data_IF_021341243684
#
_entry.id   IF_021341243684
#
_cell.length_a   1.000
_cell.length_b   1.000
_cell.length_c   1.000
_cell.angle_alpha   90.00
_cell.angle_beta   90.00
_cell.angle_gamma   90.00
#
_symmetry.space_group_name_H-M   'P 1'
#
loop_
_entity.id
_entity.type
_entity.pdbx_description
1 polymer ?
#
# COMPACT_ATOMS: atom_id res chain seq x y z
N UNK A 1 -19.90 -23.12 -39.72
CA UNK A 1 -18.44 -22.36 -39.83
C UNK A 1 -17.84 -22.52 -38.56
N UNK A 2 -16.26 -23.82 -38.64
CA UNK A 2 -15.77 -23.32 -37.16
C UNK A 2 -14.96 -22.19 -37.63
N UNK A 3 -15.15 -21.29 -36.10
CA UNK A 3 -14.53 -20.28 -35.82
C UNK A 3 -13.35 -20.34 -35.84
N UNK A 4 -12.24 -20.05 -36.73
CA UNK A 4 -10.74 -20.06 -37.12
C UNK A 4 -10.59 -19.41 -34.94
N UNK A 5 -9.54 -20.45 -34.46
CA UNK A 5 -9.05 -20.05 -33.30
C UNK A 5 -7.93 -18.95 -33.49
N UNK A 6 -8.27 -17.85 -32.87
CA UNK A 6 -7.23 -16.39 -32.64
C UNK A 6 -5.81 -16.88 -31.72
N UNK A 7 -6.14 -17.84 -30.82
CA UNK A 7 -4.90 -18.13 -30.25
C UNK A 7 -3.82 -18.96 -31.26
N UNK A 8 -2.92 -18.71 -31.29
CA UNK A 8 -1.68 -19.59 -31.83
C UNK A 8 -0.84 -19.54 -30.80
N UNK A 9 0.43 -20.41 -30.66
CA UNK A 9 1.77 -20.51 -30.10
C UNK A 9 2.41 -18.87 -30.12
N UNK A 10 3.57 -18.88 -29.77
CA UNK A 10 4.92 -18.09 -29.65
C UNK A 10 5.34 -18.59 -30.62
N UNK A 11 5.79 -17.22 -31.68
CA UNK A 11 6.50 -18.22 -32.92
C UNK A 11 8.13 -18.28 -32.48
N UNK A 12 8.84 -17.74 -31.54
CA UNK A 12 10.38 -17.74 -30.80
C UNK A 12 10.15 -18.37 -29.59
N UNK A 13 9.58 -18.92 -29.36
CA UNK A 13 9.28 -19.57 -28.04
C UNK A 13 9.44 -19.37 -26.91
N UNK A 14 8.84 -17.70 -26.57
CA UNK A 14 9.07 -17.07 -25.94
C UNK A 14 7.23 -17.41 -25.10
N UNK A 15 7.52 -16.78 -23.57
CA UNK A 15 6.52 -17.16 -23.01
C UNK A 15 5.68 -16.06 -22.36
N UNK A 16 4.86 -15.74 -23.38
CA UNK A 16 3.90 -14.74 -23.48
C UNK A 16 2.91 -14.06 -22.24
N UNK A 17 3.62 -12.96 -21.29
CA UNK A 17 2.93 -12.55 -19.89
C UNK A 17 2.34 -11.28 -20.04
N UNK A 18 1.02 -11.23 -20.16
CA UNK A 18 0.26 -10.06 -19.84
C UNK A 18 -0.46 -9.55 -18.67
N UNK A 19 0.42 -8.28 -17.81
CA UNK A 19 0.58 -8.20 -16.70
C UNK A 19 -0.64 -6.63 -16.81
N UNK A 20 -2.00 -7.25 -16.30
CA UNK A 20 -3.32 -5.88 -15.86
C UNK A 20 -3.16 -5.10 -14.94
N UNK A 21 -2.97 -3.64 -14.92
CA UNK A 21 -2.76 -3.26 -13.37
C UNK A 21 -2.77 -1.57 -13.81
N UNK A 22 -2.50 -0.77 -13.11
CA UNK A 22 -2.67 0.55 -12.84
C UNK A 22 -1.17 1.17 -13.71
N UNK A 23 -1.49 1.73 -14.57
CA UNK A 23 -0.21 2.37 -15.47
C UNK A 23 1.01 2.98 -15.15
N UNK A 24 1.91 2.36 -14.72
CA UNK A 24 3.37 2.42 -14.30
C UNK A 24 4.29 3.18 -14.34
N UNK A 25 3.46 4.67 -14.79
CA UNK A 25 3.63 5.70 -14.83
C UNK A 25 3.04 6.44 -13.27
N UNK A 26 1.76 6.37 -13.00
CA UNK A 26 0.89 6.58 -12.28
C UNK A 26 1.46 7.30 -10.74
N UNK A 27 0.78 7.48 -10.18
CA UNK A 27 1.24 7.82 -8.60
C UNK A 27 0.56 7.48 -7.62
N UNK A 28 0.87 6.41 -7.47
CA UNK A 28 0.24 5.37 -6.60
C UNK A 28 1.16 4.19 -6.20
N UNK A 29 0.19 3.25 -5.03
CA UNK A 29 1.06 1.97 -4.49
C UNK A 29 1.19 0.82 -5.64
N UNK A 30 -0.43 0.58 -6.27
CA UNK A 30 -0.39 -0.18 -7.76
C UNK A 30 0.72 0.11 -8.53
N UNK A 31 0.65 1.52 -9.09
CA UNK A 31 1.13 1.48 -10.23
C UNK A 31 2.98 1.52 -10.39
N UNK A 32 3.68 1.65 -8.46
CA UNK A 32 4.53 1.17 -8.25
C UNK A 32 4.86 0.07 -8.18
N UNK A 33 4.29 -0.90 -8.02
CA UNK A 33 4.23 -2.58 -8.01
C UNK A 33 4.19 -2.53 -9.47
N UNK A 34 3.61 -1.95 -10.25
CA UNK A 34 3.32 -1.98 -11.70
C UNK A 34 4.78 -2.06 -12.35
N UNK A 35 5.33 -0.65 -12.34
CA UNK A 35 6.49 -0.42 -12.48
C UNK A 35 7.92 -1.20 -12.18
N UNK A 36 7.87 -1.81 -11.07
CA UNK A 36 9.22 -2.68 -10.43
C UNK A 36 8.72 -4.19 -11.23
N UNK A 37 7.79 -4.45 -11.11
CA UNK A 37 7.60 -5.54 -12.45
C UNK A 37 8.19 -5.15 -13.59
N UNK A 38 7.37 -4.15 -14.83
CA UNK A 38 7.85 -3.68 -15.70
C UNK A 38 9.17 -3.78 -15.51
N UNK A 39 9.92 -3.04 -15.27
CA UNK A 39 11.46 -2.91 -14.89
C UNK A 39 12.60 -4.05 -14.58
N UNK A 40 12.04 -4.97 -14.02
CA UNK A 40 12.74 -6.21 -13.65
C UNK A 40 12.60 -7.41 -14.31
N UNK A 41 10.96 -7.46 -14.43
CA UNK A 41 10.41 -9.22 -14.97
C UNK A 41 11.31 -8.75 -16.44
N UNK A 42 10.98 -7.66 -17.23
CA UNK A 42 10.90 -7.05 -18.96
C UNK A 42 12.94 -7.29 -18.93
N UNK A 43 13.54 -7.73 -18.43
CA UNK A 43 15.10 -8.19 -18.13
C UNK A 43 15.09 -9.67 -18.67
N UNK A 44 14.18 -10.56 -18.81
CA UNK A 44 14.25 -11.74 -18.74
C UNK A 44 13.88 -12.08 -20.30
N UNK A 45 14.84 -12.48 -21.05
CA UNK A 45 14.82 -12.51 -22.50
C UNK A 45 13.76 -13.59 -22.60
N UNK A 46 13.34 -14.65 -22.26
CA UNK A 46 12.40 -16.14 -22.92
C UNK A 46 11.32 -15.66 -22.08
N UNK A 47 10.85 -13.76 -21.53
CA UNK A 47 9.57 -13.54 -21.46
C UNK A 47 9.29 -12.70 -22.05
N UNK A 48 8.23 -12.45 -23.08
CA UNK A 48 7.64 -11.77 -23.87
C UNK A 48 5.99 -10.42 -22.73
N UNK A 49 6.80 -9.42 -21.91
CA UNK A 49 5.94 -8.72 -21.11
C UNK A 49 5.00 -8.17 -21.50
N UNK A 50 4.12 -7.99 -21.61
CA UNK A 50 3.40 -6.78 -21.90
C UNK A 50 2.18 -6.08 -20.68
N UNK A 51 2.19 -4.91 -20.32
CA UNK A 51 1.42 -4.57 -19.34
C UNK A 51 0.23 -3.60 -19.99
N UNK A 52 -0.76 -4.19 -19.47
CA UNK A 52 -2.28 -3.70 -19.86
C UNK A 52 -2.47 -2.61 -18.55
N UNK A 53 -2.13 -1.30 -19.05
CA UNK A 53 -2.11 -0.28 -18.58
C UNK A 53 -3.46 0.69 -17.67
N UNK A 54 -3.96 0.43 -16.34
CA UNK A 54 -5.19 1.02 -16.10
C UNK A 54 -5.06 2.87 -15.75
N UNK A 55 -5.63 3.29 -15.63
CA UNK A 55 -6.23 4.60 -15.04
C UNK A 55 -4.87 5.84 -15.26
N UNK A 56 -4.27 5.84 -16.83
CA UNK A 56 -3.14 6.47 -17.30
C UNK A 56 -3.81 8.34 -16.92
N UNK A 57 -4.22 8.62 -16.31
CA UNK A 57 -4.81 9.98 -15.97
C UNK A 57 -3.73 10.93 -16.54
N UNK A 58 -4.08 11.44 -17.44
CA UNK A 58 -2.96 13.16 -17.99
C UNK A 58 -2.67 13.86 -16.90
N UNK A 59 -1.45 14.08 -16.28
CA UNK A 59 -1.63 15.43 -15.01
C UNK A 59 -1.51 15.26 -14.48
N UNK A 60 -1.64 13.71 -13.87
CA UNK A 60 -1.10 13.01 -12.27
C UNK A 60 0.63 13.30 -11.34
N UNK A 61 0.92 14.29 -11.96
CA UNK A 61 2.12 14.49 -10.91
C UNK A 61 3.57 13.59 -11.90
N UNK A 62 4.06 14.47 -12.65
CA UNK A 62 5.82 14.82 -13.11
C UNK A 62 6.74 13.65 -12.98
N UNK A 63 5.92 12.53 -13.03
CA UNK A 63 6.95 11.22 -12.73
C UNK A 63 7.72 10.86 -13.78
N UNK A 64 7.04 11.00 -14.71
CA UNK A 64 7.08 10.11 -16.44
C UNK A 64 8.95 10.24 -16.82
N UNK A 65 9.70 11.59 -16.05
CA UNK A 65 11.38 11.24 -16.08
C UNK A 65 11.92 10.20 -15.26
N UNK A 66 11.39 9.91 -13.95
CA UNK A 66 11.87 9.04 -12.85
C UNK A 66 11.88 7.78 -12.99
N UNK A 67 10.28 6.89 -14.03
CA UNK A 67 10.27 5.63 -14.42
C UNK A 67 10.68 5.39 -16.14
N UNK A 68 11.92 6.22 -16.63
CA UNK A 68 11.85 6.07 -17.56
C UNK A 68 13.11 4.93 -17.88
N UNK A 69 13.55 4.24 -16.94
CA UNK A 69 14.04 2.71 -17.09
C UNK A 69 13.30 1.47 -16.87
N UNK A 70 12.57 1.75 -17.88
CA UNK A 70 11.85 0.73 -18.13
C UNK A 70 12.31 -0.44 -19.15
N UNK A 71 12.64 -1.66 -19.48
CA UNK A 71 13.19 -1.99 -20.50
C UNK A 71 12.35 -1.70 -21.87
N UNK A 72 13.12 -1.40 -23.25
CA UNK A 72 12.36 -0.68 -24.66
C UNK A 72 11.41 -2.10 -25.03
N UNK A 73 11.85 -3.58 -24.43
CA UNK A 73 10.93 -4.70 -25.06
C UNK A 73 9.79 -5.24 -24.22
N UNK A 74 9.78 -4.18 -23.20
CA UNK A 74 8.12 -4.11 -22.68
C UNK A 74 7.46 -3.27 -23.46
N UNK A 75 6.14 -4.46 -23.86
CA UNK A 75 5.32 -3.32 -24.53
C UNK A 75 3.94 -2.76 -23.41
N UNK A 76 3.98 -1.47 -23.10
CA UNK A 76 2.81 -0.86 -22.68
C UNK A 76 1.95 -0.44 -23.38
N UNK A 77 0.46 -0.76 -23.13
CA UNK A 77 -0.57 -0.89 -23.65
C UNK A 77 -1.67 0.15 -22.81
N UNK A 78 -1.62 1.41 -23.29
CA UNK A 78 -2.61 2.62 -22.50
C UNK A 78 -3.91 1.99 -22.46
N UNK A 79 -4.52 1.48 -21.41
CA UNK A 79 -6.04 0.78 -21.41
C UNK A 79 -7.15 2.61 -21.42
N UNK A 80 -6.79 3.42 -21.21
CA UNK A 80 -7.27 4.98 -20.96
C UNK A 80 -7.03 4.89 -21.94
N UNK A 81 -6.15 4.96 -23.16
CA UNK A 81 -6.03 6.12 -24.28
C UNK A 81 -7.38 6.21 -24.98
N UNK A 82 -7.76 5.33 -25.10
CA UNK A 82 -8.79 5.00 -25.60
C UNK A 82 -10.37 5.11 -25.40
N UNK A 83 -10.83 4.77 -24.36
CA UNK A 83 -11.85 4.78 -23.15
C UNK A 83 -12.84 5.89 -23.32
N UNK A 84 -13.55 5.96 -23.10
CA UNK A 84 -14.77 7.20 -22.45
C UNK A 84 -14.61 7.83 -21.79
N UNK A 85 -14.36 9.27 -21.63
CA UNK A 85 -13.53 9.87 -20.42
C UNK A 85 -14.51 9.86 -19.05
N UNK A 86 -16.40 9.10 -19.03
CA UNK A 86 -16.75 9.44 -18.08
C UNK A 86 -16.72 8.03 -17.55
N UNK A 87 -15.85 7.24 -17.98
CA UNK A 87 -15.45 5.56 -17.85
C UNK A 87 -13.99 5.97 -16.20
N UNK A 88 -14.28 4.83 -15.67
CA UNK A 88 -12.95 4.67 -14.53
C UNK A 88 -12.02 4.63 -14.79
N UNK A 89 -11.36 4.11 -16.04
CA UNK A 89 -10.10 3.83 -16.95
C UNK A 89 -9.83 2.65 -17.05
N UNK A 90 -10.22 1.85 -16.54
CA UNK A 90 -9.91 0.24 -16.38
C UNK A 90 -10.06 -0.46 -17.89
N UNK A 91 -9.96 0.01 -19.03
CA UNK A 91 -10.50 -0.85 -20.33
C UNK A 91 -10.99 -1.83 -20.30
N UNK A 92 -12.38 -1.96 -19.81
CA UNK A 92 -12.88 -3.00 -19.69
C UNK A 92 -13.59 -3.84 -20.77
N UNK A 93 -13.71 -2.69 -21.61
CA UNK A 93 -14.50 -2.93 -22.84
C UNK A 93 -13.69 -3.58 -23.80
N UNK A 94 -12.36 -3.02 -24.28
CA UNK A 94 -11.30 -3.44 -25.21
C UNK A 94 -10.52 -4.54 -24.95
N UNK A 95 -10.34 -5.19 -23.20
CA UNK A 95 -9.23 -5.99 -22.82
C UNK A 95 -9.45 -7.25 -23.64
N UNK A 96 -10.68 -7.88 -24.12
CA UNK A 96 -11.15 -8.92 -24.43
C UNK A 96 -10.57 -8.84 -26.40
N UNK A 97 -10.75 -7.72 -27.25
CA UNK A 97 -10.49 -7.48 -28.40
C UNK A 97 -8.60 -7.25 -28.27
N UNK A 98 -8.29 -6.58 -27.09
CA UNK A 98 -6.92 -6.52 -27.25
C UNK A 98 -5.76 -8.33 -26.92
N UNK A 99 -6.74 -8.67 -26.09
CA UNK A 99 -6.15 -10.24 -26.19
C UNK A 99 -6.39 -10.81 -27.38
N UNK A 100 -7.29 -10.95 -27.95
CA UNK A 100 -7.53 -11.59 -29.64
C UNK A 100 -6.40 -11.11 -30.34
N UNK A 101 -5.91 -9.71 -30.31
CA UNK A 101 -5.28 -9.47 -31.66
C UNK A 101 -3.49 -9.59 -30.96
N UNK A 102 -3.78 -9.96 -29.18
CA UNK A 102 -2.22 -9.97 -29.12
C UNK A 102 -2.05 -11.42 -27.88
N UNK A 103 -2.63 -12.31 -28.73
CA UNK A 103 -2.64 -13.60 -27.87
C UNK A 103 -1.74 -13.98 -26.59
N UNK A 104 -1.65 -14.17 -25.25
CA UNK A 104 -1.10 -14.63 -24.78
C UNK A 104 -1.10 -15.82 -23.84
N UNK A 105 0.10 -16.18 -22.96
CA UNK A 105 -0.14 -17.31 -22.42
C UNK A 105 -0.54 -17.42 -21.22
N UNK A 106 -0.07 -16.43 -20.46
CA UNK A 106 -0.15 -15.86 -18.97
C UNK A 106 -1.16 -14.40 -18.64
N UNK A 107 -2.35 -14.74 -18.63
CA UNK A 107 -2.70 -12.98 -18.24
C UNK A 107 -2.98 -13.08 -16.95
N UNK A 108 -2.22 -11.84 -16.02
CA UNK A 108 -2.56 -11.52 -14.49
C UNK A 108 -2.78 -10.50 -14.40
N UNK A 109 -4.27 -10.30 -13.26
CA UNK A 109 -4.72 -9.42 -13.07
C UNK A 109 -4.35 -9.07 -11.32
N UNK A 110 -4.11 -7.79 -11.58
CA UNK A 110 -4.04 -6.63 -10.18
C UNK A 110 -4.92 -6.11 -9.70
N UNK A 111 -5.90 -6.23 -9.36
CA UNK A 111 -6.42 -5.25 -8.45
C UNK A 111 -7.29 -5.67 -7.28
N UNK A 112 -8.17 -4.94 -7.08
CA UNK A 112 -9.09 -5.43 -6.35
C UNK A 112 -10.08 -6.06 -6.58
N UNK A 113 -11.26 -6.71 -5.98
CA UNK A 113 -12.37 -7.93 -6.34
C UNK A 113 -13.14 -7.02 -7.05
N UNK A 114 -13.55 -5.86 -7.09
CA UNK A 114 -14.86 -5.24 -7.81
C UNK A 114 -13.87 -5.47 -9.52
N UNK A 115 -12.63 -4.92 -9.82
CA UNK A 115 -12.24 -4.73 -11.01
C UNK A 115 -11.95 -6.27 -11.67
N UNK A 116 -10.90 -6.92 -10.77
CA UNK A 116 -11.01 -8.23 -11.10
C UNK A 116 -11.87 -8.88 -12.00
N UNK A 117 -12.84 -8.80 -11.09
CA UNK A 117 -14.85 -9.18 -11.40
C UNK A 117 -15.00 -9.02 -12.52
N UNK A 118 -15.12 -7.38 -12.91
CA UNK A 118 -15.32 -6.99 -14.10
C UNK A 118 -14.52 -7.56 -15.03
N UNK A 119 -13.17 -7.28 -15.00
CA UNK A 119 -12.33 -7.41 -16.39
C UNK A 119 -12.22 -9.02 -16.07
N UNK A 120 -12.72 -9.73 -15.68
CA UNK A 120 -12.62 -11.39 -15.78
C UNK A 120 -14.13 -11.60 -16.79
N UNK A 121 -15.30 -11.09 -16.78
CA UNK A 121 -16.54 -11.29 -17.09
C UNK A 121 -16.46 -11.13 -18.39
N UNK A 122 -15.39 -9.64 -18.61
CA UNK A 122 -15.29 -9.67 -19.96
C UNK A 122 -14.41 -10.28 -21.13
N UNK A 123 -13.65 -10.93 -20.00
CA UNK A 123 -11.84 -11.85 -20.88
C UNK A 123 -13.33 -13.17 -21.05
N UNK A 124 -13.61 -13.69 -19.89
CA UNK A 124 -14.64 -14.80 -20.17
C UNK A 124 -15.81 -14.91 -21.23
N UNK A 125 -16.18 -14.09 -21.32
CA UNK A 125 -17.17 -13.46 -22.54
C UNK A 125 -16.97 -13.92 -23.94
N UNK A 126 -15.65 -12.91 -24.12
CA UNK A 126 -14.93 -12.90 -25.61
C UNK A 126 -13.82 -13.85 -25.62
N UNK A 127 -12.73 -14.05 -24.79
CA UNK A 127 -11.67 -15.21 -25.28
C UNK A 127 -12.18 -16.81 -24.45
N UNK A 128 -13.17 -16.83 -23.62
CA UNK A 128 -13.03 -18.28 -23.12
C UNK A 128 -13.23 -19.32 -23.97
N UNK A 129 -13.62 -19.37 -25.08
CA UNK A 129 -13.89 -20.69 -26.21
C UNK A 129 -12.38 -20.93 -26.42
N UNK A 130 -11.20 -20.05 -25.89
CA UNK A 130 -9.60 -20.72 -25.93
C UNK A 130 -9.24 -20.58 -24.71
N UNK A 131 -10.05 -20.53 -23.35
CA UNK A 131 -9.07 -20.51 -21.74
C UNK A 131 -8.41 -21.80 -21.92
N UNK A 132 -8.41 -22.96 -22.46
CA UNK A 132 -7.41 -23.72 -22.41
C UNK A 132 -6.12 -23.45 -22.82
N UNK A 133 -5.71 -22.46 -23.88
CA UNK A 133 -4.72 -22.09 -24.11
C UNK A 133 -3.69 -20.72 -23.79
N UNK A 134 -4.94 -20.60 -22.46
CA UNK A 134 -3.80 -19.37 -21.84
C UNK A 134 -4.51 -19.64 -20.29
N UNK A 135 -3.57 -19.14 -19.30
CA UNK A 135 -3.98 -19.34 -17.61
C UNK A 135 -4.45 -18.11 -17.55
N UNK A 136 -5.11 -17.81 -16.71
CA UNK A 136 -5.57 -16.89 -15.95
C UNK A 136 -5.14 -16.64 -14.51
N UNK A 137 -4.53 -15.80 -13.69
CA UNK A 137 -3.74 -15.50 -12.34
C UNK A 137 -4.43 -14.21 -11.91
N UNK A 138 -4.88 -14.58 -10.77
CA UNK A 138 -5.49 -13.01 -9.91
C UNK A 138 -4.02 -13.11 -8.70
N UNK A 139 -3.54 -11.75 -9.03
CA UNK A 139 -2.22 -11.05 -7.94
C UNK A 139 -3.90 -10.42 -7.22
N UNK A 140 -3.83 -10.86 -6.26
CA UNK A 140 -5.39 -10.83 -5.14
C UNK A 140 -4.73 -9.65 -4.26
N UNK A 141 -5.43 -8.35 -4.25
CA UNK A 141 -5.40 -7.15 -3.20
C UNK A 141 -6.35 -7.32 -2.23
N UNK A 142 -6.00 -7.97 -1.04
CA UNK A 142 -7.45 -8.26 -0.10
C UNK A 142 -6.77 -7.79 1.15
N UNK A 143 -7.89 -6.84 1.15
CA UNK A 143 -7.48 -6.05 2.31
C UNK A 143 -8.19 -6.28 3.65
N UNK A 144 -8.99 -7.21 3.67
CA UNK A 144 -10.39 -7.47 4.98
C UNK A 144 -9.63 -9.24 4.57
N UNK A 145 -10.27 -9.65 6.07
CA UNK A 145 -10.24 -11.30 6.46
C UNK A 145 -11.11 -11.92 5.74
N UNK A 146 -12.27 -11.10 5.38
CA UNK A 146 -13.61 -11.51 4.79
C UNK A 146 -13.71 -10.87 3.30
N UNK A 147 -14.64 -11.64 2.34
CA UNK A 147 -14.48 -11.59 0.84
C UNK A 147 -15.95 -11.93 0.53
N UNK A 148 -16.58 -11.34 -0.43
CA UNK A 148 -17.94 -12.11 -0.95
C UNK A 148 -18.24 -13.15 -1.80
N UNK A 149 -18.96 -13.88 -1.55
CA UNK A 149 -19.16 -15.47 -1.99
C UNK A 149 -18.47 -15.35 -3.35
N UNK A 150 -19.38 -14.25 -4.52
CA UNK A 150 -19.13 -14.40 -5.38
C UNK A 150 -17.94 -14.42 -6.16
N UNK A 151 -16.93 -13.31 -5.45
CA UNK A 151 -15.85 -13.53 -5.92
C UNK A 151 -15.05 -14.61 -5.62
N UNK A 152 -15.08 -15.07 -4.17
CA UNK A 152 -14.33 -16.77 -4.11
C UNK A 152 -14.72 -17.72 -5.29
N UNK A 153 -16.16 -17.44 -5.78
CA UNK A 153 -16.92 -18.41 -6.78
C UNK A 153 -16.11 -18.19 -8.46
N UNK A 154 -16.07 -16.65 -8.36
CA UNK A 154 -15.31 -16.41 -9.59
C UNK A 154 -14.16 -16.68 -10.19
N UNK A 155 -12.94 -16.66 -8.85
CA UNK A 155 -11.65 -17.05 -8.33
C UNK A 155 -12.14 -18.74 -8.89
N UNK A 156 -12.62 -19.64 -7.80
CA UNK A 156 -12.66 -20.94 -8.12
C UNK A 156 -13.14 -21.53 -9.78
N UNK A 157 -13.57 -20.75 -10.82
CA UNK A 157 -14.17 -20.85 -11.38
C UNK A 157 -13.36 -20.51 -12.88
N UNK A 158 -12.80 -19.92 -12.92
CA UNK A 158 -12.15 -18.81 -13.99
C UNK A 158 -11.01 -18.94 -13.86
N UNK A 159 -9.97 -19.26 -12.54
CA UNK A 159 -8.40 -18.87 -12.53
C UNK A 159 -7.80 -20.21 -12.20
N UNK A 160 -6.73 -20.11 -12.86
CA UNK A 160 -5.63 -21.57 -12.52
C UNK A 160 -4.78 -21.22 -11.71
N UNK A 161 -4.77 -20.13 -10.88
CA UNK A 161 -3.66 -19.46 -9.72
C UNK A 161 -4.13 -18.50 -9.12
N UNK A 162 -3.48 -18.12 -7.98
CA UNK A 162 -3.48 -16.93 -7.59
C UNK A 162 -2.03 -16.84 -6.68
N UNK A 163 -1.76 -15.37 -6.87
CA UNK A 163 -0.79 -15.14 -6.16
C UNK A 163 -1.46 -13.98 -5.19
N UNK A 164 -0.53 -13.97 -4.28
CA UNK A 164 -1.49 -13.35 -2.82
C UNK A 164 -0.27 -12.83 -2.01
N UNK A 165 -0.72 -11.53 -1.30
CA UNK A 165 1.04 -10.77 -1.38
C UNK A 165 1.89 -11.73 -0.43
N UNK A 166 1.23 -12.02 1.01
CA UNK A 166 1.30 -12.72 1.92
C UNK A 166 1.17 -13.97 2.55
N UNK A 167 1.87 -15.16 3.02
CA UNK A 167 1.39 -16.25 3.73
C UNK A 167 0.07 -16.08 4.68
N UNK A 168 -0.18 -15.20 5.11
CA UNK A 168 -1.24 -14.39 6.13
C UNK A 168 -2.79 -14.68 4.96
N UNK A 169 -2.19 -13.79 3.54
CA UNK A 169 -3.38 -13.80 2.57
C UNK A 169 -3.91 -15.43 1.83
N UNK A 170 -2.50 -15.93 1.89
CA UNK A 170 -3.33 -17.35 1.02
C UNK A 170 -3.57 -18.06 2.32
N UNK A 171 -3.85 -18.25 3.59
CA UNK A 171 -3.92 -18.92 4.76
C UNK A 171 -5.36 -18.67 4.43
N UNK A 172 -5.84 -16.96 4.68
CA UNK A 172 -7.26 -16.49 4.50
C UNK A 172 -8.15 -16.77 3.19
N UNK A 173 -7.53 -17.11 2.03
CA UNK A 173 -7.92 -17.23 0.79
C UNK A 173 -8.35 -18.80 0.86
N UNK A 174 -8.01 -19.98 1.31
CA UNK A 174 -8.04 -21.15 1.53
C UNK A 174 -9.28 -20.87 2.75
N UNK A 175 -9.18 -20.46 3.50
CA UNK A 175 -10.71 -20.07 4.52
C UNK A 175 -11.64 -19.71 4.30
N UNK A 176 -11.41 -19.09 3.36
CA UNK A 176 -12.64 -18.66 2.46
C UNK A 176 -13.53 -19.14 1.66
N UNK A 177 -12.90 -20.67 1.56
CA UNK A 177 -13.50 -21.35 0.62
C UNK A 177 -12.71 -21.48 -1.40
N UNK A 178 -11.27 -20.71 -1.01
CA UNK A 178 -10.60 -21.21 -2.50
C UNK A 178 -10.44 -23.02 -2.44
N UNK A 179 -10.38 -23.38 -3.59
CA UNK A 179 -10.38 -25.37 -3.45
C UNK A 179 -8.96 -25.05 -3.29
N UNK A 180 -8.73 -26.20 -2.55
CA UNK A 180 -7.25 -26.80 -2.11
C UNK A 180 -6.60 -27.42 -3.49
N UNK A 181 -7.11 -27.40 -4.79
CA UNK A 181 -6.61 -27.57 -5.76
C UNK A 181 -5.62 -26.58 -6.15
N UNK A 182 -6.38 -25.99 -6.24
CA UNK A 182 -6.10 -23.99 -6.32
C UNK A 182 -4.70 -23.41 -6.30
N UNK A 183 -3.43 -23.60 -7.06
CA UNK A 183 -2.20 -23.49 -6.59
C UNK A 183 -2.46 -21.45 -5.84
N UNK A 184 -2.10 -21.29 -4.72
CA UNK A 184 -1.45 -20.22 -4.39
C UNK A 184 -0.24 -19.88 -3.63
N UNK A 185 0.62 -19.28 -4.44
CA UNK A 185 1.83 -18.82 -4.62
C UNK A 185 1.92 -17.34 -3.85
N UNK A 186 2.91 -17.17 -3.15
CA UNK A 186 3.24 -16.29 -2.62
C UNK A 186 4.29 -14.87 -2.67
N UNK A 187 3.61 -13.87 -2.99
CA UNK A 187 5.15 -12.85 -3.90
C UNK A 187 4.51 -11.56 -3.11
N UNK A 188 5.85 -11.14 -2.06
CA UNK A 188 5.25 -10.13 -1.44
C UNK A 188 5.96 -9.15 -2.88
N UNK A 189 5.57 -7.19 -2.02
CA UNK A 189 6.00 -6.43 -2.90
C UNK A 189 7.79 -6.23 -1.87
N UNK A 190 8.39 -5.86 -2.98
CA UNK A 190 9.78 -5.71 -3.02
C UNK A 190 10.06 -3.88 -2.57
N UNK A 191 11.22 -3.49 -2.03
CA UNK A 191 11.87 -2.25 -1.50
C UNK A 191 12.93 -1.97 -2.84
N UNK A 192 12.82 -0.64 -3.12
CA UNK A 192 14.04 0.03 -3.91
C UNK A 192 15.00 0.95 -3.34
N UNK A 193 16.01 0.46 -2.83
CA UNK A 193 16.91 1.03 -1.93
C UNK A 193 17.99 2.20 -3.02
N UNK A 194 17.39 2.09 -4.38
CA UNK A 194 18.77 3.00 -5.04
C UNK A 194 17.62 3.91 -5.41
N UNK A 195 16.26 4.04 -5.01
CA UNK A 195 15.27 5.10 -4.98
C UNK A 195 14.87 5.63 -3.26
N UNK A 196 14.85 4.88 -2.75
CA UNK A 196 14.42 5.01 -1.40
C UNK A 196 15.78 4.76 -0.47
N UNK A 197 16.47 5.97 0.11
CA UNK A 197 17.76 5.81 0.61
C UNK A 197 17.44 6.68 1.86
N UNK A 198 18.79 6.36 3.08
CA UNK A 198 18.58 7.25 4.06
C UNK A 198 19.66 8.50 3.63
N UNK A 199 18.77 9.93 4.36
CA UNK A 199 19.64 11.08 3.94
C UNK A 199 19.51 11.49 5.44
N UNK A 200 20.77 12.22 5.95
CA UNK A 200 20.60 12.67 6.89
C UNK A 200 19.48 13.90 7.19
N UNK A 201 19.15 13.57 8.83
CA UNK A 201 17.83 14.05 9.42
C UNK A 201 17.54 15.33 9.39
N UNK A 202 18.62 16.40 9.27
CA UNK A 202 18.69 17.35 9.29
C UNK A 202 18.61 18.49 8.03
N UNK A 203 19.36 17.49 7.16
CA UNK A 203 19.28 18.07 5.82
C UNK A 203 18.03 17.27 5.29
N UNK A 204 17.31 17.09 5.68
CA UNK A 204 15.98 16.43 5.18
C UNK A 204 15.19 17.54 5.99
N UNK A 205 14.74 17.80 6.52
CA UNK A 205 14.75 18.89 7.50
C UNK A 205 14.59 20.20 6.62
N UNK A 206 15.31 20.62 6.78
CA UNK A 206 16.01 21.87 6.44
C UNK A 206 15.31 21.74 4.50
N UNK A 207 14.98 20.88 4.15
CA UNK A 207 14.46 21.11 2.66
C UNK A 207 13.18 21.18 2.98
N UNK A 208 12.41 20.83 3.76
CA UNK A 208 11.22 21.24 3.99
C UNK A 208 10.64 22.04 5.01
N UNK A 209 12.02 22.83 5.64
CA UNK A 209 11.79 23.94 6.66
C UNK A 209 11.51 23.76 7.70
N UNK A 210 11.63 21.96 8.40
CA UNK A 210 11.51 22.07 9.53
C UNK A 210 12.40 22.32 10.57
N UNK A 211 11.77 22.44 11.67
CA UNK A 211 13.02 22.32 12.96
C UNK A 211 13.87 21.08 12.95
N UNK A 212 15.04 21.33 13.33
CA UNK A 212 15.94 19.73 13.62
C UNK A 212 15.21 19.69 15.05
N UNK A 213 14.84 20.09 16.18
CA UNK A 213 14.58 19.68 17.62
C UNK A 213 13.10 18.69 17.50
N UNK A 214 12.37 19.06 16.69
CA UNK A 214 11.27 18.78 16.63
C UNK A 214 11.07 17.26 17.23
N UNK A 215 9.84 16.50 17.75
CA UNK A 215 9.49 15.22 17.29
C UNK A 215 8.62 15.11 16.66
N UNK A 216 8.99 14.56 15.28
CA UNK A 216 7.93 14.84 14.00
C UNK A 216 7.73 12.80 13.58
N UNK A 217 6.06 13.09 13.80
CA UNK A 217 5.62 11.46 13.54
C UNK A 217 5.01 11.97 12.19
N UNK A 218 4.66 10.87 10.96
CA UNK A 218 4.91 11.18 9.64
C UNK A 218 3.30 9.92 9.56
N UNK A 219 2.06 10.33 8.86
CA UNK A 219 1.21 9.31 8.46
C UNK A 219 0.45 9.77 7.04
N UNK A 220 1.40 9.45 5.86
CA UNK A 220 1.48 9.41 4.67
C UNK A 220 0.11 8.62 3.87
N UNK A 221 -0.91 8.11 4.32
CA UNK A 221 -1.84 7.31 4.39
C UNK A 221 -2.62 8.15 3.11
N UNK A 222 -3.45 7.74 2.26
CA UNK A 222 -5.05 8.26 1.69
C UNK A 222 -5.57 8.47 2.67
N UNK A 223 -6.35 9.99 2.31
CA UNK A 223 -7.58 10.23 3.24
C UNK A 223 -8.77 9.09 2.50
N UNK A 224 -8.76 7.90 2.84
CA UNK A 224 -9.83 7.02 2.92
C UNK A 224 -10.30 6.42 4.13
N UNK A 225 -11.49 5.97 3.78
CA UNK A 225 -12.14 4.96 4.78
C UNK A 225 -11.80 4.24 6.14
N UNK A 226 -10.71 3.24 5.14
CA UNK A 226 -9.96 2.07 6.14
C UNK A 226 -8.27 2.55 6.54
N UNK A 227 -8.43 4.15 6.24
CA UNK A 227 -6.93 4.57 7.11
C UNK A 227 -7.52 4.96 7.99
N UNK A 228 -8.61 5.09 8.62
CA UNK A 228 -8.72 5.70 10.02
C UNK A 228 -7.98 6.27 10.75
N UNK A 229 -7.88 8.09 9.69
CA UNK A 229 -7.91 9.04 9.89
C UNK A 229 -8.22 9.82 11.38
N UNK A 230 -9.21 9.35 11.94
CA UNK A 230 -10.10 9.38 12.82
C UNK A 230 -9.70 8.80 14.06
N UNK A 231 -8.58 7.57 14.23
CA UNK A 231 -7.98 7.15 14.86
C UNK A 231 -6.66 7.51 15.29
N UNK A 232 -6.06 8.11 13.71
CA UNK A 232 -4.40 8.65 14.33
C UNK A 232 -5.03 9.86 15.13
N UNK A 233 -5.99 10.75 14.12
CA UNK A 233 -6.08 12.03 15.35
C UNK A 233 -6.18 12.14 16.48
N UNK A 234 -7.48 11.29 16.52
CA UNK A 234 -7.89 11.06 18.38
C UNK A 234 -6.51 10.99 19.09
N UNK A 235 -5.74 9.78 18.73
CA UNK A 235 -4.62 9.80 19.27
C UNK A 235 -3.76 10.28 19.63
N UNK A 236 -3.62 11.28 18.30
CA UNK A 236 -2.65 12.51 18.22
C UNK A 236 -2.94 13.32 19.52
N UNK A 237 -4.02 13.94 19.64
CA UNK A 237 -4.75 14.99 20.04
C UNK A 237 -4.61 14.43 21.82
N UNK A 238 -4.77 13.32 22.28
CA UNK A 238 -4.53 12.73 23.75
C UNK A 238 -3.17 13.00 23.99
N UNK A 239 -2.34 12.49 23.01
CA UNK A 239 -0.60 12.59 22.96
C UNK A 239 -0.67 14.41 23.40
N UNK A 240 -0.97 15.38 22.80
CA UNK A 240 -0.75 16.36 22.91
C UNK A 240 -1.19 17.13 23.99
N UNK A 241 -2.38 16.83 24.22
CA UNK A 241 -3.15 17.03 25.73
C UNK A 241 -2.06 16.81 26.92
N UNK A 242 -1.43 15.40 26.81
CA UNK A 242 -1.12 14.79 27.87
C UNK A 242 0.82 15.82 27.60
N UNK A 243 1.33 15.77 26.68
CA UNK A 243 2.54 16.68 26.12
C UNK A 243 2.12 18.28 26.65
N UNK A 244 1.08 18.92 26.77
CA UNK A 244 1.01 20.27 27.15
C UNK A 244 0.71 19.99 28.55
N UNK A 245 0.07 19.24 29.41
CA UNK A 245 0.08 19.11 31.31
C UNK A 245 1.45 19.22 31.25
N UNK A 246 2.28 18.29 31.05
CA UNK A 246 3.90 18.02 31.46
C UNK A 246 4.68 19.02 30.73
N UNK A 247 4.42 19.59 29.99
CA UNK A 247 5.86 20.73 29.34
C UNK A 247 4.93 22.19 29.94
N UNK A 248 3.36 22.64 30.03
CA UNK A 248 2.88 23.83 30.18
C UNK A 248 2.63 24.03 31.01
N UNK A 249 0.81 23.18 31.62
CA UNK A 249 0.38 23.17 32.64
C UNK A 249 1.37 23.04 33.98
N UNK A 250 2.08 22.04 33.84
CA UNK A 250 2.90 21.16 34.99
C UNK A 250 1.89 20.46 35.76
N UNK A 251 0.67 19.83 35.37
CA UNK A 251 -0.46 18.58 35.71
C UNK A 251 0.37 17.65 35.54
N UNK A 252 1.11 16.96 36.32
CA UNK A 252 1.26 15.33 36.29
C UNK A 252 0.62 14.69 36.76
N UNK A 253 0.81 13.21 35.85
CA UNK A 253 -0.23 12.21 36.57
C UNK A 253 0.46 11.50 37.23
N UNK A 254 0.06 10.56 37.86
CA UNK A 254 0.93 9.13 38.85
C UNK A 254 1.57 8.32 37.56
N UNK A 255 0.98 8.45 36.48
CA UNK A 255 1.53 7.35 34.72
C UNK A 255 2.98 8.16 34.39
N UNK A 256 2.91 9.67 34.86
CA UNK A 256 3.97 10.04 33.98
C UNK A 256 5.51 9.80 34.84
N UNK A 257 5.91 8.86 34.98
CA UNK A 257 6.82 8.50 35.92
C UNK A 257 8.40 8.35 34.75
N UNK A 258 7.81 8.68 33.62
CA UNK A 258 9.21 8.61 32.76
C UNK A 258 9.66 10.00 32.17
N UNK A 259 9.34 10.86 32.71
CA UNK A 259 9.62 12.59 32.30
C UNK A 259 10.77 12.48 32.48
N UNK A 260 11.49 13.11 31.09
CA UNK A 260 13.09 13.04 30.84
C UNK A 260 13.00 14.40 29.96
N UNK A 261 14.21 14.92 29.52
CA UNK A 261 14.64 16.21 28.78
C UNK A 261 14.06 15.67 26.84
N UNK A 262 14.28 14.54 27.22
CA UNK A 262 13.33 14.09 25.48
C UNK A 262 12.16 14.48 25.78
N UNK A 263 11.08 14.36 26.71
CA UNK A 263 9.53 14.74 27.23
C UNK A 263 9.10 16.04 26.57
N UNK A 264 10.28 17.52 26.46
CA UNK A 264 10.27 19.00 26.30
C UNK A 264 10.50 19.15 25.12
N UNK A 265 10.58 18.04 24.39
CA UNK A 265 10.57 18.60 22.45
C UNK A 265 9.62 18.80 22.39
N UNK A 266 9.69 19.79 21.19
CA UNK A 266 8.52 20.08 20.52
C UNK A 266 8.07 19.15 19.44
N UNK A 267 6.41 18.92 19.32
CA UNK A 267 5.88 17.80 18.43
C UNK A 267 4.98 18.25 17.09
N UNK A 268 5.26 17.50 16.41
CA UNK A 268 4.53 17.68 15.48
C UNK A 268 4.18 16.40 14.52
N UNK A 269 2.64 16.40 14.15
CA UNK A 269 2.48 15.67 13.16
C UNK A 269 2.15 15.90 11.97
N UNK A 270 2.77 15.04 10.84
CA UNK A 270 2.64 15.41 9.75
C UNK A 270 1.97 14.70 9.04
N UNK A 271 0.82 15.18 8.38
CA UNK A 271 0.00 14.84 7.88
C UNK A 271 -0.27 14.55 5.93
N UNK A 272 0.17 14.03 5.74
CA UNK A 272 0.45 14.01 4.09
C UNK A 272 -0.48 12.90 3.21
N UNK A 273 -1.50 13.70 3.37
CA UNK A 273 -2.94 13.54 2.48
C UNK A 273 -3.71 14.89 2.43
N UNK A 274 -4.60 14.73 1.75
CA UNK A 274 -6.02 15.57 1.24
C UNK A 274 -6.72 15.87 3.19
N UNK A 275 -6.56 17.36 3.55
CA UNK A 275 -7.26 17.67 4.56
C UNK A 275 -9.00 17.15 4.62
N UNK A 276 -9.48 17.53 3.38
CA UNK A 276 -10.53 17.47 3.14
C UNK A 276 -10.64 16.32 2.02
N UNK A 277 -11.02 15.23 2.45
CA UNK A 277 -11.54 13.54 1.62
C UNK A 277 -12.95 13.07 2.29
N UNK A 278 -12.29 11.80 2.42
CA UNK A 278 -13.49 10.94 2.82
C UNK A 278 -13.57 11.23 4.24
N UNK A 279 -12.76 11.59 5.32
CA UNK A 279 -12.74 12.25 6.55
C UNK A 279 -12.49 13.76 6.55
N UNK A 280 -13.26 14.05 7.20
CA UNK A 280 -12.82 15.88 7.41
C UNK A 280 -12.09 15.92 8.29
N UNK A 281 -10.72 16.49 8.65
CA UNK A 281 -9.86 16.10 9.66
C UNK A 281 -9.65 16.80 10.32
N UNK A 282 -10.45 18.41 9.85
CA UNK A 282 -10.18 19.69 10.69
C UNK A 282 -11.41 19.31 11.78
N UNK A 283 -12.64 18.70 11.16
CA UNK A 283 -13.83 18.48 11.68
C UNK A 283 -13.85 17.67 13.12
N UNK A 284 -12.79 16.20 12.34
CA UNK A 284 -12.56 15.76 14.00
C UNK A 284 -11.69 15.90 14.49
N UNK A 285 -10.85 17.01 15.10
CA UNK A 285 -9.50 17.88 14.94
C UNK A 285 -10.80 18.58 16.34
N UNK A 286 -10.99 19.55 15.83
CA UNK A 286 -12.09 20.38 16.25
C UNK A 286 -12.97 19.95 17.58
N UNK A 287 -13.49 18.66 16.92
CA UNK A 287 -14.72 18.27 17.84
C UNK A 287 -14.04 17.37 18.98
N UNK A 288 -12.52 16.96 18.69
CA UNK A 288 -12.21 15.62 19.67
C UNK A 288 -11.28 16.88 20.84
N UNK A 289 -10.76 18.15 20.65
CA UNK A 289 -10.51 19.28 21.65
C UNK A 289 -11.41 19.44 22.31
N UNK A 290 -12.88 19.66 22.10
CA UNK A 290 -13.87 19.86 23.25
C UNK A 290 -13.85 19.00 24.08
N UNK A 291 -13.66 17.99 23.73
CA UNK A 291 -13.67 16.77 25.23
C UNK A 291 -12.37 16.76 25.76
N UNK A 292 -11.24 17.46 25.51
CA UNK A 292 -9.76 17.52 26.04
C UNK A 292 -9.17 18.76 26.95
N UNK A 293 -8.58 18.26 27.43
CA UNK A 293 -8.06 19.55 28.70
C UNK A 293 -6.71 20.02 28.08
N UNK A 294 -6.77 20.73 26.55
CA UNK A 294 -5.79 21.55 25.80
C UNK A 294 -6.44 22.30 25.10
N UNK A 295 -5.77 23.62 24.90
CA UNK A 295 -6.38 24.51 23.90
C UNK A 295 -6.19 24.11 22.26
N UNK A 296 -7.16 24.05 21.58
CA UNK A 296 -6.88 24.57 20.07
C UNK A 296 -5.95 24.66 19.15
N UNK A 297 -5.53 25.99 19.74
CA UNK A 297 -4.36 26.63 18.85
C UNK A 297 -3.23 26.00 19.63
N UNK A 298 -3.58 25.56 20.44
CA UNK A 298 -1.91 24.42 21.21
C UNK A 298 -1.77 23.04 19.95
N UNK A 299 -3.03 22.13 20.00
CA UNK A 299 -2.85 21.62 19.24
C UNK A 299 -2.90 21.72 17.37
N UNK A 300 -2.95 22.87 16.57
CA UNK A 300 -3.20 23.52 15.82
C UNK A 300 -1.50 23.55 15.30
N UNK A 301 -0.77 24.18 16.35
CA UNK A 301 0.83 24.22 16.15
C UNK A 301 1.69 23.03 16.30
N UNK A 302 1.06 22.23 16.05
CA UNK A 302 1.57 20.70 16.29
C UNK A 302 1.18 20.12 15.29
N UNK A 303 0.77 20.58 14.42
CA UNK A 303 0.34 20.17 13.07
C UNK A 303 0.96 20.26 11.41
N UNK A 304 1.28 19.21 10.88
CA UNK A 304 1.95 20.21 9.87
C UNK A 304 1.29 19.43 8.20
N UNK A 305 0.34 19.95 7.50
CA UNK A 305 0.00 19.29 6.75
C UNK A 305 0.46 19.11 4.73
N UNK A 306 0.73 18.00 4.30
CA UNK A 306 1.05 18.20 2.83
C UNK A 306 -0.59 17.97 1.96
N UNK A 307 -0.86 18.47 1.80
CA UNK A 307 -2.27 18.24 1.35
C UNK A 307 -2.56 17.99 -0.24
N UNK A 308 -1.27 17.86 -1.43
CA UNK A 308 -0.84 17.14 -2.15
C UNK A 308 0.20 15.99 -2.69
N UNK A 309 -0.01 15.35 -1.29
CA UNK A 309 1.50 14.59 -1.47
C UNK A 309 1.35 13.30 -3.32
N UNK A 310 -0.05 13.10 -3.66
CA UNK A 310 0.74 12.99 -5.02
C UNK A 310 1.11 13.50 -6.00
N UNK A 311 1.39 14.96 -5.73
CA UNK A 311 2.60 15.70 -6.17
C UNK A 311 3.79 15.77 -6.54
N UNK A 312 4.00 14.87 -5.15
CA UNK A 312 5.41 14.98 -4.84
C UNK A 312 6.10 13.94 -5.47
N UNK A 313 7.57 14.42 -5.71
CA UNK A 313 7.81 13.41 -6.27
C UNK A 313 8.46 12.40 -5.61
N UNK A 314 9.19 10.82 -6.28
CA UNK A 314 9.25 9.14 -5.72
C UNK A 314 10.57 10.24 -4.27
N UNK A 315 11.25 10.84 -5.30
CA UNK A 315 12.69 12.02 -4.06
C UNK A 315 12.31 12.52 -3.32
N UNK A 316 10.83 13.79 -3.39
CA UNK A 316 10.43 14.39 -2.22
C UNK A 316 9.78 13.44 -1.01
N UNK A 317 9.30 12.23 -1.41
CA UNK A 317 8.48 11.42 -1.06
C UNK A 317 9.82 10.91 -0.07
N UNK A 318 10.95 10.33 -0.55
CA UNK A 318 12.20 9.88 0.15
C UNK A 318 12.80 11.28 1.25
N UNK A 319 12.84 11.93 0.87
CA UNK A 319 13.12 13.30 1.43
C UNK A 319 12.29 13.29 2.71
N UNK A 320 10.56 13.05 2.79
CA UNK A 320 10.07 13.23 3.53
C UNK A 320 10.09 12.23 5.14
N UNK A 321 10.07 11.05 4.43
CA UNK A 321 10.31 9.81 5.47
C UNK A 321 11.30 10.10 6.27
N UNK A 322 12.59 10.54 5.68
CA UNK A 322 14.06 10.82 5.98
C UNK A 322 13.65 12.18 7.30
N UNK A 323 12.77 13.03 7.01
CA UNK A 323 12.71 14.55 7.68
C UNK A 323 12.02 13.97 8.91
N UNK A 324 11.55 12.81 9.34
CA UNK A 324 10.56 12.79 10.20
C UNK A 324 11.01 11.36 11.21
N UNK A 325 10.98 11.11 12.55
CA UNK A 325 11.68 10.13 13.60
C UNK A 325 10.73 9.27 13.53
N UNK A 326 9.31 9.06 13.43
CA UNK A 326 8.49 7.39 13.14
C UNK A 326 7.68 7.81 12.34
N UNK A 327 7.05 6.44 12.01
CA UNK A 327 5.92 6.70 10.91
C UNK A 327 4.61 6.01 11.78
N UNK A 328 3.87 6.28 11.47
CA UNK A 328 2.24 6.20 11.86
C UNK A 328 1.33 5.16 10.80
N UNK A 329 0.73 4.08 11.05
CA UNK A 329 -0.27 3.68 10.32
C UNK A 329 -1.49 3.22 11.02
N UNK A 330 -2.82 3.73 11.23
CA UNK A 330 -4.00 3.40 12.35
C UNK A 330 -4.75 2.53 11.14
N UNK A 331 -4.46 2.30 9.89
CA UNK A 331 -5.71 1.43 9.22
C UNK A 331 -6.46 0.21 9.64
N UNK A 332 -7.39 0.12 9.48
CA UNK A 332 -8.78 -0.83 9.95
C UNK A 332 -8.43 -2.40 9.04
N UNK A 333 -7.77 -2.21 7.79
CA UNK A 333 -7.26 -3.33 6.57
C UNK A 333 -6.15 -3.16 6.04
N UNK A 334 -5.31 -3.44 5.94
CA UNK A 334 -4.45 -3.23 4.51
C UNK A 334 -3.87 -4.13 3.67
N UNK A 335 -3.76 -4.55 2.31
CA UNK A 335 -3.29 -5.42 1.87
C UNK A 335 -2.05 -5.94 2.56
N UNK A 336 -1.31 -4.78 1.85
CA UNK A 336 0.50 -5.01 2.25
C UNK A 336 0.76 -4.04 3.17
N UNK A 337 0.54 -2.53 3.00
CA UNK A 337 1.43 -1.68 3.65
C UNK A 337 2.17 -0.74 3.61
N UNK A 338 2.34 -0.42 2.19
CA UNK A 338 3.48 0.37 1.57
C UNK A 338 4.10 1.34 2.32
N UNK A 339 3.54 2.38 3.22
CA UNK A 339 3.95 3.34 3.68
C UNK A 339 4.63 2.99 4.94
N UNK A 340 4.04 2.30 5.79
CA UNK A 340 4.88 2.01 6.53
C UNK A 340 6.18 0.65 6.62
N UNK A 341 6.06 -0.16 4.73
CA UNK A 341 7.29 -0.64 4.66
C UNK A 341 8.11 0.22 4.03
N UNK A 342 7.78 0.99 3.59
CA UNK A 342 8.95 2.42 3.06
C UNK A 342 9.94 2.86 4.16
N UNK A 343 8.40 3.20 5.30
CA UNK A 343 9.47 3.86 6.56
C UNK A 343 10.36 3.02 7.18
N UNK A 344 10.04 1.79 7.36
CA UNK A 344 10.95 0.58 8.36
C UNK A 344 11.97 0.56 7.36
N UNK A 345 11.72 0.12 6.15
CA UNK A 345 13.41 0.30 4.87
C UNK A 345 14.29 1.39 5.05
N UNK A 346 13.59 2.78 5.54
CA UNK A 346 14.62 4.39 5.61
C UNK A 346 15.14 4.23 6.99
N UNK A 347 14.67 3.21 8.02
CA UNK A 347 14.83 3.04 9.24
C UNK A 347 14.25 3.45 10.44
N UNK A 348 13.05 4.26 9.81
CA UNK A 348 12.51 5.19 10.79
C UNK A 348 11.32 3.80 11.49
N UNK A 349 11.29 3.93 12.81
CA UNK A 349 10.45 3.12 13.56
C UNK A 349 9.23 3.76 13.30
N UNK A 350 8.59 2.08 13.53
CA UNK A 350 6.40 2.37 13.67
C UNK A 350 5.80 2.13 14.28
N UNK A 351 4.75 2.86 14.67
CA UNK A 351 3.31 2.83 15.12
C UNK A 351 2.43 2.21 14.29
N UNK A 352 2.12 0.93 14.59
CA UNK A 352 0.76 0.38 13.63
C UNK A 352 0.42 -1.01 13.70
N UNK A 353 -0.74 -0.08 13.43
CA UNK A 353 -2.08 -1.58 13.28
C UNK A 353 -1.48 -2.40 12.88
N UNK A 354 -1.30 -3.87 13.74
CA UNK A 354 -1.43 -5.03 13.56
C UNK A 354 -2.69 -5.83 12.77
N UNK A 355 -2.45 -5.45 11.58
CA UNK A 355 -3.75 -5.91 10.67
C UNK A 355 -3.47 -6.32 9.00
N UNK A 356 -4.11 -7.00 8.33
CA UNK A 356 -4.15 -7.81 7.25
C UNK A 356 -2.74 -8.30 7.16
N UNK A 357 -2.24 -7.49 5.81
CA UNK A 357 -0.38 -7.81 5.45
C UNK A 357 0.76 -7.22 5.77
N UNK A 358 0.11 -5.85 6.44
CA UNK A 358 1.37 -5.55 7.56
C UNK A 358 1.89 -6.94 8.82
N UNK A 359 0.95 -7.79 8.97
CA UNK A 359 2.08 -9.29 9.76
C UNK A 359 2.88 -9.45 8.94
N UNK A 360 3.22 -9.30 7.98
CA UNK A 360 4.16 -9.71 6.96
C UNK A 360 5.54 -9.68 7.20
N UNK A 361 5.42 -8.04 7.65
CA UNK A 361 7.14 -7.64 7.77
C UNK A 361 6.92 -6.93 9.24
N UNK A 362 5.61 -6.95 10.08
CA UNK A 362 5.90 -6.19 11.23
C UNK A 362 6.27 -7.19 12.38
N UNK A 363 6.92 -7.16 13.39
CA UNK A 363 7.02 -7.20 14.82
C UNK A 363 7.31 -6.70 15.79
N UNK A 364 6.97 -7.53 17.28
CA UNK A 364 7.86 -6.13 18.32
C UNK A 364 9.21 -5.66 18.33
N UNK A 365 10.32 -6.49 17.21
CA UNK A 365 11.03 -6.14 17.62
C UNK A 365 11.85 -4.88 17.13
N UNK A 366 10.68 -4.53 15.60
CA UNK A 366 10.77 -3.15 15.18
C UNK A 366 10.28 -2.27 15.05
N UNK A 367 9.05 -2.52 15.60
CA UNK A 367 7.91 -1.58 15.62
C UNK A 367 6.97 -1.62 17.12
N UNK A 368 6.28 -0.26 17.20
CA UNK A 368 5.55 -1.09 17.94
C UNK A 368 3.71 -1.08 17.65
N UNK A 369 3.57 -2.14 17.94
CA UNK A 369 2.09 -3.25 17.64
C UNK A 369 1.11 -2.74 18.57
N UNK A 370 0.07 -2.03 17.92
CA UNK A 370 -1.16 -1.96 17.93
C UNK A 370 -2.12 -3.05 17.44
N UNK A 371 -2.31 -3.74 18.53
CA UNK A 371 -3.53 -5.07 18.21
C UNK A 371 -5.26 -4.58 17.82
N UNK A 372 -5.95 -5.11 17.29
CA UNK A 372 -7.03 -4.90 17.11
C UNK A 372 -8.14 -4.97 18.22
N UNK A 373 -9.32 -4.55 18.21
CA UNK A 373 -9.73 -4.65 19.75
C UNK A 373 -11.52 -5.70 19.26
N UNK A 374 -11.60 -4.65 18.23
CA UNK A 374 -13.07 -4.80 17.80
C UNK A 374 -12.97 -4.96 16.51
N UNK A 375 -13.72 -6.42 15.91
CA UNK A 375 -14.16 -6.56 14.79
C UNK A 375 -15.51 -6.22 13.94
N UNK A 376 -15.46 -5.42 12.90
CA UNK A 376 -16.92 -4.83 12.41
C UNK A 376 -17.02 -5.28 11.06
N UNK A 377 -18.03 -5.89 10.49
CA UNK A 377 -18.63 -6.58 9.25
C UNK A 377 -18.84 -5.55 8.72
N UNK A 378 -18.06 -5.25 7.50
CA UNK A 378 -18.90 -4.30 6.32
C UNK A 378 -19.52 -4.90 5.71
N UNK A 379 -19.86 -5.99 5.01
CA UNK A 379 -21.07 -6.69 4.04
C UNK A 379 -22.28 -6.03 4.57
N UNK A 380 -22.53 -5.26 3.77
CA UNK A 380 -23.58 -4.42 3.21
C UNK A 380 -24.07 -4.59 1.85
N UNK A 381 -25.40 -3.52 1.40
CA UNK A 381 -25.73 -4.04 0.16
C UNK A 381 -24.53 -3.18 -0.75
N UNK A 382 -24.33 -2.17 -0.11
CA UNK A 382 -23.50 -0.54 -0.65
C UNK A 382 -22.16 -1.14 -0.80
N UNK A 383 -21.34 -1.75 -0.19
CA UNK A 383 -19.98 -2.42 -0.72
C UNK A 383 -19.60 -3.75 -1.19
N UNK A 384 -19.40 -3.19 -2.13
CA UNK A 384 -18.95 -3.67 -3.32
C UNK A 384 -17.58 -5.05 -3.01
N UNK A 385 -17.32 -4.96 -1.92
CA UNK A 385 -16.12 -6.16 -1.32
C UNK A 385 -15.84 -7.15 -0.47
N UNK A 386 -16.98 -6.48 0.55
CA UNK A 386 -17.63 -7.27 1.61
C UNK A 386 -16.00 -6.47 2.62
N UNK A 387 -15.96 -7.73 3.86
CA UNK A 387 -14.91 -7.64 4.45
C UNK A 387 -15.35 -7.36 6.32
N UNK A 388 -14.01 -7.69 6.65
CA UNK A 388 -13.84 -7.42 8.10
C UNK A 388 -13.18 -6.23 8.61
N UNK A 389 -13.62 -4.90 9.02
CA UNK A 389 -12.54 -4.07 9.76
C UNK A 389 -12.00 -4.56 11.08
N UNK A 390 -11.04 -4.58 11.48
CA UNK A 390 -9.81 -4.66 12.38
C UNK A 390 -9.80 -3.07 13.64
N UNK A 391 -10.63 -2.77 14.40
CA UNK A 391 -10.10 -2.02 14.71
C UNK A 391 -9.21 -1.60 16.23
N UNK A 392 -8.34 -0.89 16.06
CA UNK A 392 -7.45 -0.62 16.83
C UNK A 392 -7.85 0.61 17.97
N UNK A 393 -7.60 0.82 18.89
CA UNK A 393 -7.48 1.65 20.14
C UNK A 393 -6.83 3.28 20.19
N UNK A 394 -7.59 4.09 19.83
CA UNK A 394 -6.44 5.14 19.78
C UNK A 394 -5.81 5.73 20.81
N UNK A 395 -6.16 5.12 22.15
CA UNK A 395 -5.14 5.31 23.45
C UNK A 395 -4.27 4.50 23.29
N UNK A 396 -3.76 3.71 22.53
CA UNK A 396 -2.68 2.10 22.61
C UNK A 396 -1.90 3.14 21.45
N UNK A 397 -2.03 4.33 20.71
CA UNK A 397 -1.17 4.55 19.83
C UNK A 397 -0.62 6.15 20.73
N UNK A 398 -1.48 6.76 21.39
CA UNK A 398 -0.85 7.79 22.15
C UNK A 398 0.66 7.47 22.77
N UNK A 399 0.01 6.54 23.63
CA UNK A 399 0.97 5.43 24.81
C UNK A 399 2.17 5.41 23.91
N UNK A 400 2.06 5.06 22.60
CA UNK A 400 3.29 4.34 21.77
C UNK A 400 3.77 5.68 21.61
N UNK A 401 3.16 6.81 20.81
CA UNK A 401 4.31 8.00 20.56
C UNK A 401 4.95 8.79 22.15
N UNK A 402 4.09 8.98 23.26
CA UNK A 402 5.00 8.81 24.40
C UNK A 402 6.02 8.16 24.66
N UNK A 403 6.13 6.55 24.04
CA UNK A 403 7.12 5.58 24.55
C UNK A 403 8.22 6.37 23.85
N UNK A 404 7.74 6.77 22.60
CA UNK A 404 9.00 7.09 21.44
C UNK A 404 9.30 8.43 21.93
N UNK A 405 9.21 9.20 22.06
CA UNK A 405 9.03 10.51 22.30
C UNK A 405 9.91 10.58 23.51
N UNK A 406 9.84 9.92 24.77
CA UNK A 406 10.66 9.56 25.82
C UNK A 406 11.63 8.69 25.80
N UNK A 407 11.98 8.11 24.84
CA UNK A 407 13.03 6.78 25.05
C UNK A 407 13.67 7.01 23.10
N UNK A 408 14.84 7.93 22.37
CA UNK A 408 15.56 7.67 21.67
C UNK A 408 15.81 6.54 20.64
N UNK A 409 16.66 5.97 21.98
CA UNK A 409 17.63 4.26 21.71
C UNK A 409 16.35 3.53 21.25
N UNK A 410 15.47 3.45 21.55
CA UNK A 410 14.14 2.92 21.06
C UNK A 410 13.73 3.26 19.49
N UNK A 411 13.30 4.46 19.09
CA UNK A 411 13.66 4.69 18.14
C UNK A 411 14.31 4.23 17.27
N UNK A 412 15.71 5.18 17.70
CA UNK A 412 16.73 4.58 16.39
C UNK A 412 16.83 3.09 16.61
N UNK A 413 17.16 2.17 17.46
CA UNK A 413 16.93 0.31 17.93
C UNK A 413 15.87 -0.01 16.65
N UNK A 414 14.65 0.21 16.55
CA UNK A 414 13.80 -0.39 16.30
C UNK A 414 13.48 0.07 14.47
N UNK A 415 14.14 1.26 14.42
CA UNK A 415 14.69 1.85 12.70
C UNK A 415 16.04 0.93 11.97
N UNK A 416 16.95 0.70 12.93
CA UNK A 416 18.05 0.01 12.68
C UNK A 416 17.67 -1.03 12.40
N UNK A 417 16.91 -2.09 12.97
CA UNK A 417 16.33 -3.51 13.03
C UNK A 417 15.14 -3.65 11.85
N UNK A 418 14.81 -2.61 11.44
CA UNK A 418 13.75 -2.50 10.81
C UNK A 418 14.29 -2.13 9.40
N UNK A 419 15.48 -1.52 9.50
CA UNK A 419 15.74 -1.19 7.69
C UNK A 419 16.38 -2.99 7.40
N UNK A 420 17.40 -3.57 8.39
CA UNK A 420 17.97 -4.39 7.96
C UNK A 420 16.79 -5.64 7.49
N UNK A 421 15.94 -5.93 9.01
CA UNK A 421 14.98 -6.66 8.31
C UNK A 421 14.24 -6.24 6.73
N UNK A 422 13.86 -5.22 6.14
CA UNK A 422 13.50 -5.11 4.93
C UNK A 422 14.59 -5.67 3.85
N UNK A 423 15.58 -4.57 4.09
CA UNK A 423 16.45 -5.36 3.21
C UNK A 423 17.55 -6.68 2.85
N UNK A 424 16.98 -7.42 3.91
CA UNK A 424 18.10 -8.41 3.97
C UNK A 424 16.50 -9.61 2.79
N UNK A 425 15.50 -9.06 3.28
CA UNK A 425 14.22 -9.92 2.90
C UNK A 425 13.47 -9.53 1.68
N UNK A 426 13.43 -8.40 1.25
CA UNK A 426 12.40 -7.73 0.66
C UNK A 426 13.02 -6.74 -0.77
N UNK A 427 14.11 -7.15 -1.50
CA UNK A 427 14.54 -6.39 -2.83
C UNK A 427 13.70 -6.75 -3.73
N UNK A 428 13.29 -5.79 -4.71
CA UNK A 428 13.10 -6.05 -5.56
C UNK A 428 13.21 -6.85 -6.98
N UNK A 429 14.64 -7.27 -6.90
CA UNK A 429 15.74 -7.84 -8.10
C UNK A 429 15.39 -8.92 -7.44
N UNK A 430 15.36 -9.52 -6.10
CA UNK A 430 15.11 -11.07 -5.43
C UNK A 430 13.33 -11.58 -5.52
N UNK A 431 12.30 -10.26 -5.76
CA UNK A 431 11.34 -10.52 -5.31
C UNK A 431 11.06 -11.21 -6.67
N UNK A 432 11.06 -10.72 -7.70
CA UNK A 432 11.20 -11.00 -9.27
C UNK A 432 12.09 -12.14 -9.69
N UNK A 433 13.16 -11.93 -9.24
CA UNK A 433 13.60 -13.71 -9.57
C UNK A 433 12.91 -14.71 -8.81
N UNK A 434 12.27 -14.55 -7.62
CA UNK A 434 11.74 -15.51 -7.21
C UNK A 434 10.08 -15.43 -7.86
N UNK A 435 9.40 -14.47 -8.24
CA UNK A 435 8.30 -14.70 -9.34
C UNK A 435 8.54 -15.45 -10.52
N UNK A 436 9.53 -14.84 -11.35
CA UNK A 436 10.04 -15.71 -12.82
C UNK A 436 10.33 -17.49 -12.81
N UNK A 437 11.12 -17.68 -11.25
CA UNK A 437 12.20 -18.94 -11.39
C UNK A 437 10.63 -19.85 -10.64
N UNK A 438 9.91 -19.24 -9.61
CA UNK A 438 9.45 -20.27 -9.15
C UNK A 438 7.42 -20.23 -9.15
N UNK A 439 6.95 -19.09 -9.44
CA UNK A 439 6.03 -18.76 -10.30
C UNK A 439 5.42 -18.93 -11.63
N UNK A 440 6.04 -17.61 -12.18
CA UNK A 440 6.07 -17.84 -13.59
C UNK A 440 6.20 -19.26 -14.92
N UNK A 441 7.32 -19.62 -14.61
CA UNK A 441 7.70 -20.81 -15.17
C UNK A 441 7.08 -22.35 -14.66
N UNK A 442 6.26 -22.23 -13.67
CA UNK A 442 5.21 -23.15 -13.06
C UNK A 442 3.93 -23.15 -13.49
N UNK A 443 3.27 -21.73 -14.05
CA UNK A 443 2.19 -21.66 -14.50
C UNK A 443 2.11 -21.98 -15.99
#
# INVERSE_FOLDING_TARGET
>A
MTEQSWWHPSTNGNKRVMWCGTHPIQSNGYSRVMYYISKYLGKYKDIELTIYGFQNFNNVGGQEVLRGDIPKNVIIHDAFANEDPKRSGFGEKEIGAYIKEHPQDIIIIFNDAIITTSLTATIMNECGSEKKNFKLVSYMDQVYTYQKNEYIQLLNTYYDAIIAFTPYWKDIAYKLGIKKTMPIYVFPHGFDHNLYYPIEQNIARVYYGYDETDFMVLNLNRNQPRKRWDTTLIAWIEFVERHYHVNVTKKLSKNDCKINKHTSRPIKLVIGTMVDGYWNLSNVIENEVKFRDVPLDYVLKTIITIQAPQALSDRDINILYNACDIGVNSADGEGFGLCGFEGLALGKAQVSAYVGGMREFLNDNISILIKPKINIYLDNKSNGIGGVAELTDPHEYAEAFWKYLSNPELVEKHGYRGRQHILTNYKWENMIDYLYKRILINL
#
